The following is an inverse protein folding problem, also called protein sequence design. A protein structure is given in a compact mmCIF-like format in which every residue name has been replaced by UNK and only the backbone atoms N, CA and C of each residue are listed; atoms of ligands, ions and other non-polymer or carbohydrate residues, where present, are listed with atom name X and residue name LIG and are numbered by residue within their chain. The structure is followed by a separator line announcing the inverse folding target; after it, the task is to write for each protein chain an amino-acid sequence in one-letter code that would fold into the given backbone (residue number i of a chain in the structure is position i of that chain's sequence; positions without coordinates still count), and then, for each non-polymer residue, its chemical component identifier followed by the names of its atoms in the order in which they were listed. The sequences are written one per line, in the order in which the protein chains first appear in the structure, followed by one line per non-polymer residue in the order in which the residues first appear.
data_IF_708654498263
#
_entry.id   IF_708654498263
#
_cell.length_a   1.000
_cell.length_b   1.000
_cell.length_c   1.000
_cell.angle_alpha   90.00
_cell.angle_beta   90.00
_cell.angle_gamma   90.00
#
_symmetry.space_group_name_H-M   'P 1'
#
loop_
_entity.id
_entity.type
_entity.pdbx_description
1 polymer ?
#
# COMPACT_ATOMS: atom_id res chain seq x y z
N UNK A 1 -29.58 -14.38 15.61
CA UNK A 1 -28.63 -13.89 14.90
C UNK A 1 -27.63 -13.24 16.11
N UNK A 2 -26.32 -13.59 16.02
CA UNK A 2 -25.67 -13.20 17.19
C UNK A 2 -25.20 -11.63 17.26
N UNK A 3 -25.31 -10.78 17.84
CA UNK A 3 -24.99 -9.09 17.93
C UNK A 3 -23.29 -9.33 17.53
N UNK A 4 -23.03 -9.38 17.10
CA UNK A 4 -21.37 -9.23 16.20
C UNK A 4 -20.84 -7.78 16.98
N UNK A 5 -19.74 -7.71 18.52
CA UNK A 5 -19.37 -6.60 19.14
C UNK A 5 -19.04 -5.68 18.10
N UNK A 6 -19.61 -4.15 18.70
CA UNK A 6 -19.50 -3.65 17.20
C UNK A 6 -17.83 -3.45 17.18
N UNK A 7 -17.80 -2.79 16.20
CA UNK A 7 -15.81 -2.55 15.70
C UNK A 7 -15.64 -0.97 16.90
N UNK A 8 -14.47 -1.02 17.62
CA UNK A 8 -14.33 0.38 18.15
C UNK A 8 -12.76 0.46 17.79
N UNK A 9 -12.22 1.98 18.55
CA UNK A 9 -10.88 2.08 18.78
C UNK A 9 -10.01 1.04 19.07
N UNK A 10 -10.47 0.42 20.19
CA UNK A 10 -9.88 -0.91 20.64
C UNK A 10 -10.05 -2.13 20.55
N UNK A 11 -11.21 -2.62 19.72
CA UNK A 11 -11.93 -4.23 19.56
C UNK A 11 -12.04 -3.97 18.16
N UNK A 12 -10.95 -5.73 17.51
CA UNK A 12 -11.07 -5.66 16.15
C UNK A 12 -11.65 -7.18 15.63
N UNK A 13 -12.71 -7.76 14.82
CA UNK A 13 -12.86 -8.56 14.14
C UNK A 13 -11.93 -9.93 14.03
N UNK A 14 -10.47 -9.03 13.80
CA UNK A 14 -9.76 -10.22 13.40
C UNK A 14 -8.48 -9.83 14.46
N UNK A 15 -7.81 -10.86 14.64
CA UNK A 15 -6.66 -10.95 15.92
C UNK A 15 -5.17 -9.90 15.07
N UNK A 16 -5.04 -8.90 15.83
CA UNK A 16 -3.43 -8.01 15.57
C UNK A 16 -2.45 -8.85 15.21
N UNK A 17 -1.84 -9.15 14.40
CA UNK A 17 -0.41 -9.90 14.16
C UNK A 17 0.71 -9.00 15.14
N UNK A 18 0.97 -9.32 16.83
CA UNK A 18 1.80 -9.08 17.15
C UNK A 18 3.64 -9.45 17.02
N UNK A 19 4.14 -8.52 17.78
CA UNK A 19 5.53 -9.21 17.87
C UNK A 19 5.88 -10.42 18.14
N UNK A 20 4.76 -10.77 19.28
CA UNK A 20 5.48 -12.40 19.97
C UNK A 20 4.95 -13.03 18.45
N UNK A 21 3.69 -13.03 18.44
CA UNK A 21 3.27 -13.90 16.89
C UNK A 21 4.61 -14.04 15.88
N UNK A 22 4.81 -12.92 15.66
CA UNK A 22 5.98 -12.52 14.50
C UNK A 22 7.55 -14.09 15.12
N UNK A 23 7.81 -13.77 16.64
CA UNK A 23 9.08 -14.56 16.97
C UNK A 23 8.47 -16.13 17.08
N UNK A 24 7.35 -16.25 17.04
CA UNK A 24 6.62 -17.82 17.23
C UNK A 24 6.60 -18.35 15.68
N UNK A 25 5.94 -17.49 14.99
CA UNK A 25 5.74 -17.32 13.93
C UNK A 25 7.01 -17.97 12.79
N UNK A 26 8.12 -17.34 13.28
CA UNK A 26 9.84 -16.93 13.26
C UNK A 26 10.16 -18.55 12.86
N UNK A 27 9.68 -19.35 14.38
CA UNK A 27 10.93 -20.41 14.86
C UNK A 27 10.23 -21.25 14.54
N UNK A 28 8.82 -21.56 13.93
CA UNK A 28 7.87 -22.58 13.47
C UNK A 28 8.62 -22.67 11.80
N UNK A 29 9.19 -21.64 10.88
CA UNK A 29 9.10 -21.55 9.82
C UNK A 29 10.98 -21.33 9.25
N UNK A 30 11.73 -21.33 10.49
CA UNK A 30 12.95 -21.85 10.53
C UNK A 30 13.15 -23.01 10.84
N UNK A 31 14.17 -23.76 10.55
CA UNK A 31 14.65 -25.17 10.67
C UNK A 31 16.40 -24.90 10.57
N UNK A 32 17.27 -25.03 11.60
CA UNK A 32 18.49 -24.92 11.98
C UNK A 32 18.65 -26.25 11.72
N UNK A 33 20.06 -26.47 10.59
CA UNK A 33 20.39 -27.77 10.35
C UNK A 33 21.98 -27.96 10.47
N UNK A 34 22.83 -28.75 11.34
CA UNK A 34 24.16 -28.95 11.18
C UNK A 34 24.63 -28.94 10.17
N UNK A 35 26.07 -28.34 10.04
CA UNK A 35 26.46 -29.09 8.45
C UNK A 35 28.30 -30.04 9.15
N UNK A 36 28.24 -30.94 9.90
CA UNK A 36 29.60 -31.43 10.32
C UNK A 36 30.20 -31.79 9.59
N UNK A 37 30.78 -32.37 8.10
CA UNK A 37 31.43 -32.66 7.31
C UNK A 37 31.19 -32.12 5.64
N UNK A 38 32.20 -32.65 5.22
CA UNK A 38 32.31 -32.14 3.88
C UNK A 38 31.11 -33.46 2.88
N UNK A 39 30.86 -34.49 3.37
CA UNK A 39 29.80 -35.45 2.73
C UNK A 39 28.68 -34.42 2.82
N UNK A 40 28.11 -34.45 3.93
CA UNK A 40 26.78 -33.55 4.12
C UNK A 40 26.82 -32.37 3.67
N UNK A 41 27.54 -31.62 3.29
CA UNK A 41 27.54 -29.99 2.44
C UNK A 41 28.08 -30.62 1.47
N UNK A 42 28.02 -31.69 0.61
CA UNK A 42 28.43 -31.86 -1.13
C UNK A 42 26.96 -32.41 -1.08
N UNK A 43 26.25 -33.11 -0.66
CA UNK A 43 25.02 -34.03 -0.95
C UNK A 43 23.77 -32.68 -0.41
N UNK A 44 24.05 -32.07 0.36
CA UNK A 44 23.01 -30.61 0.20
C UNK A 44 23.46 -29.77 -0.93
N UNK A 45 24.67 -29.38 -1.15
CA UNK A 45 24.68 -28.47 -2.33
C UNK A 45 24.30 -28.89 -3.52
N UNK A 46 23.91 -30.50 -4.19
CA UNK A 46 23.91 -31.17 -4.88
C UNK A 46 22.44 -30.68 -5.65
N UNK A 47 21.55 -30.72 -4.60
CA UNK A 47 20.01 -30.55 -4.67
C UNK A 47 19.90 -28.96 -4.50
N UNK A 48 20.75 -28.00 -4.04
CA UNK A 48 20.53 -26.91 -4.29
C UNK A 48 20.30 -25.94 -5.33
N UNK A 49 19.39 -25.68 -5.79
CA UNK A 49 19.04 -24.68 -6.76
C UNK A 49 18.70 -23.43 -6.92
N UNK A 50 19.16 -22.35 -7.15
CA UNK A 50 18.77 -20.95 -7.53
C UNK A 50 17.43 -21.37 -7.74
N UNK A 51 16.05 -20.82 -7.50
CA UNK A 51 14.23 -20.33 -8.13
C UNK A 51 14.41 -19.48 -7.86
N UNK A 52 14.18 -18.69 -8.92
CA UNK A 52 13.54 -17.23 -9.37
C UNK A 52 12.19 -16.61 -8.42
N UNK A 53 11.92 -17.94 -8.42
CA UNK A 53 10.38 -17.53 -7.85
C UNK A 53 10.08 -17.14 -6.20
N UNK A 54 11.12 -17.66 -5.27
CA UNK A 54 11.72 -17.94 -3.92
C UNK A 54 13.14 -17.12 -3.54
N UNK A 55 12.96 -16.64 -5.17
CA UNK A 55 14.29 -15.29 -5.06
C UNK A 55 15.57 -15.72 -3.96
N UNK A 56 15.81 -17.39 -3.81
CA UNK A 56 16.64 -17.92 -3.36
C UNK A 56 17.35 -19.66 -4.17
N UNK A 57 17.89 -19.87 -2.93
CA UNK A 57 18.44 -21.33 -3.47
C UNK A 57 17.84 -22.36 -2.49
N UNK A 58 16.69 -22.78 -3.29
CA UNK A 58 16.36 -24.01 -2.80
C UNK A 58 16.61 -25.29 -2.55
N UNK A 59 16.17 -26.28 -2.13
CA UNK A 59 15.81 -28.12 -2.23
C UNK A 59 15.08 -28.08 -3.39
N UNK A 60 15.51 -29.18 -4.24
CA UNK A 60 14.91 -29.70 -5.26
C UNK A 60 14.12 -30.93 -5.48
N UNK A 61 14.84 -31.82 -4.31
CA UNK A 61 14.05 -32.83 -3.85
C UNK A 61 14.38 -33.15 -2.57
N UNK A 62 13.47 -34.10 -1.96
CA UNK A 62 13.64 -34.19 -0.48
C UNK A 62 14.91 -34.83 0.18
N UNK A 63 15.79 -34.79 0.84
CA UNK A 63 17.07 -35.30 1.60
C UNK A 63 16.23 -36.33 2.94
N UNK A 64 15.69 -36.91 3.12
CA UNK A 64 15.04 -37.35 4.13
C UNK A 64 16.00 -37.58 5.32
N UNK A 65 16.99 -38.28 4.78
CA UNK A 65 18.56 -38.79 5.70
C UNK A 65 19.14 -37.09 6.33
N UNK A 66 18.43 -36.11 5.74
CA UNK A 66 19.07 -34.82 6.92
C UNK A 66 17.41 -34.34 7.40
N UNK A 67 16.70 -34.90 6.59
CA UNK A 67 15.05 -34.26 7.03
C UNK A 67 14.97 -33.26 6.74
N UNK A 68 15.23 -32.67 5.91
CA UNK A 68 14.92 -31.91 4.68
C UNK A 68 14.14 -32.10 3.38
N UNK A 69 13.24 -31.25 3.41
CA UNK A 69 12.43 -31.08 1.92
C UNK A 69 12.44 -30.28 0.92
N UNK A 70 11.84 -30.52 -0.12
CA UNK A 70 11.81 -30.21 -1.72
C UNK A 70 11.01 -28.83 -1.07
N UNK A 71 11.29 -27.64 -1.76
CA UNK A 71 11.11 -25.86 -2.02
C UNK A 71 11.62 -25.97 -0.65
N UNK A 72 12.31 -26.15 0.25
CA UNK A 72 12.78 -25.48 1.65
C UNK A 72 13.91 -24.69 0.96
N UNK A 73 14.07 -23.22 1.56
CA UNK A 73 15.07 -22.47 1.11
C UNK A 73 16.17 -21.83 2.12
N UNK A 74 17.07 -21.91 1.23
CA UNK A 74 18.33 -21.46 2.43
C UNK A 74 18.38 -20.05 3.09
N UNK A 75 18.37 -19.92 4.18
CA UNK A 75 18.53 -18.33 4.70
C UNK A 75 19.87 -17.82 5.66
N UNK A 76 20.04 -16.79 5.46
CA UNK A 76 21.43 -16.06 5.36
C UNK A 76 21.05 -16.43 7.78
N UNK A 77 22.52 -16.86 8.06
CA UNK A 77 22.22 -17.18 9.45
C UNK A 77 24.02 -16.36 10.04
N UNK A 78 24.28 -16.40 11.64
CA UNK A 78 25.56 -16.22 11.67
C UNK A 78 26.68 -16.79 11.00
N UNK A 79 26.47 -18.27 11.35
CA UNK A 79 27.41 -19.30 10.08
C UNK A 79 27.43 -19.45 8.67
N UNK A 80 26.25 -18.40 8.24
CA UNK A 80 25.83 -18.56 6.67
C UNK A 80 25.66 -17.01 6.16
N UNK A 81 26.09 -15.84 6.06
CA UNK A 81 25.69 -14.85 6.30
C UNK A 81 25.52 -14.67 4.51
N UNK A 82 26.17 -14.92 3.65
CA UNK A 82 26.05 -14.79 1.98
C UNK A 82 26.06 -16.85 1.64
N UNK A 83 24.33 -17.03 1.78
CA UNK A 83 23.92 -18.02 1.04
C UNK A 83 24.54 -18.77 -0.24
N UNK A 84 24.96 -17.54 -1.38
CA UNK A 84 25.86 -17.75 -1.76
C UNK A 84 27.49 -18.70 -1.91
N UNK A 85 27.73 -18.59 -0.63
CA UNK A 85 28.67 -19.21 -0.24
C UNK A 85 29.19 -20.68 0.92
N UNK A 86 27.87 -21.01 0.39
CA UNK A 86 27.00 -22.58 1.10
C UNK A 86 28.70 -23.40 0.69
N UNK A 87 28.83 -23.35 -0.27
CA UNK A 87 30.04 -24.55 -0.41
C UNK A 87 31.30 -23.86 -0.07
N UNK A 88 31.75 -22.95 0.44
CA UNK A 88 32.88 -22.50 0.84
C UNK A 88 33.25 -21.91 2.26
N UNK A 89 32.10 -22.19 2.74
CA UNK A 89 31.91 -21.82 4.53
C UNK A 89 32.61 -22.95 5.04
N UNK A 90 33.86 -23.04 6.32
CA UNK A 90 34.56 -23.35 6.91
C UNK A 90 33.64 -24.73 7.91
N UNK A 91 34.46 -25.97 8.08
CA UNK A 91 33.44 -26.52 8.40
C UNK A 91 33.68 -26.84 10.03
N UNK A 92 33.08 -27.14 10.84
CA UNK A 92 31.66 -27.79 10.71
C UNK A 92 31.08 -26.22 11.09
N UNK A 93 29.57 -25.98 10.24
CA UNK A 93 28.77 -24.62 10.53
C UNK A 93 27.15 -25.23 10.81
N UNK A 94 26.33 -24.01 11.39
CA UNK A 94 25.08 -24.28 11.14
C UNK A 94 24.15 -23.62 10.19
N UNK A 95 23.36 -24.11 9.40
CA UNK A 95 22.74 -23.38 8.28
C UNK A 95 21.47 -23.66 8.59
N UNK A 96 20.33 -22.67 8.13
CA UNK A 96 19.14 -22.26 8.35
C UNK A 96 18.28 -22.48 6.98
N UNK A 97 17.15 -23.26 6.85
CA UNK A 97 16.01 -23.03 6.48
C UNK A 97 14.97 -22.79 6.54
N UNK A 98 14.37 -21.58 5.52
CA UNK A 98 13.19 -21.63 5.56
C UNK A 98 12.03 -22.24 5.06
N UNK A 99 11.10 -22.57 5.73
CA UNK A 99 10.11 -23.78 6.10
C UNK A 99 8.38 -23.47 5.77
N UNK A 100 8.35 -21.99 5.75
CA UNK A 100 7.40 -21.76 5.40
C UNK A 100 6.54 -21.44 4.57
N UNK A 101 4.71 -21.24 4.62
CA UNK A 101 4.22 -21.57 3.38
C UNK A 101 4.96 -20.27 2.17
N UNK A 102 4.70 -20.49 1.28
CA UNK A 102 4.84 -19.23 0.07
C UNK A 102 3.59 -18.12 0.11
N UNK A 103 2.64 -18.64 0.54
CA UNK A 103 1.06 -17.69 0.85
C UNK A 103 1.55 -16.75 2.37
N UNK A 104 2.37 -17.99 3.23
CA UNK A 104 2.23 -16.76 4.65
C UNK A 104 2.56 -15.75 4.58
N UNK A 105 2.30 -15.27 5.73
CA UNK A 105 2.23 -13.38 6.31
C UNK A 105 3.56 -13.41 6.24
N UNK A 106 4.60 -14.03 6.57
CA UNK A 106 6.55 -14.26 6.62
C UNK A 106 6.50 -15.22 5.68
N UNK A 107 7.61 -14.56 4.94
CA UNK A 107 8.18 -15.03 4.26
C UNK A 107 9.74 -15.02 4.38
N UNK A 108 10.46 -14.07 5.07
CA UNK A 108 11.80 -14.47 5.59
C UNK A 108 11.33 -13.97 7.18
N UNK A 109 12.64 -14.30 7.77
CA UNK A 109 13.12 -13.05 9.40
C UNK A 109 13.26 -11.69 8.71
N UNK A 110 12.86 -10.89 9.43
CA UNK A 110 13.13 -9.94 9.39
C UNK A 110 14.58 -8.80 10.09
N UNK A 111 15.70 -8.95 9.62
CA UNK A 111 17.01 -8.55 10.19
C UNK A 111 16.99 -7.36 11.16
N UNK A 112 15.69 -6.42 10.67
CA UNK A 112 15.99 -5.38 11.78
C UNK A 112 15.56 -5.29 13.15
N UNK A 113 15.05 -6.81 13.57
CA UNK A 113 14.49 -6.84 14.55
C UNK A 113 15.58 -7.70 15.46
N UNK A 114 16.62 -7.86 15.02
CA UNK A 114 17.76 -8.00 15.81
C UNK A 114 18.97 -6.86 16.70
N UNK A 115 17.86 -5.69 16.31
CA UNK A 115 18.33 -4.17 16.79
C UNK A 115 17.25 -4.46 18.29
N UNK A 116 18.43 -3.99 19.53
CA UNK A 116 17.75 -3.93 20.41
C UNK A 116 16.46 -2.90 20.92
N UNK A 117 15.26 -3.16 20.81
CA UNK A 117 14.34 -2.43 21.15
C UNK A 117 13.13 -2.00 20.04
N UNK A 118 13.83 -2.78 18.55
CA UNK A 118 12.88 -3.02 17.03
C UNK A 118 12.33 -3.89 17.31
N UNK A 119 10.51 -3.83 17.23
CA UNK A 119 9.39 -4.65 16.96
C UNK A 119 8.71 -4.22 16.16
N UNK A 120 7.54 -5.00 16.00
CA UNK A 120 6.62 -5.18 14.88
C UNK A 120 5.61 -3.83 15.32
N UNK A 121 5.70 -3.22 16.60
CA UNK A 121 5.04 -2.25 16.79
C UNK A 121 5.80 -1.27 17.08
N UNK A 122 7.05 -1.48 16.45
CA UNK A 122 8.09 -0.15 15.96
C UNK A 122 7.70 0.86 14.71
N UNK A 123 7.40 0.44 13.62
CA UNK A 123 6.68 0.31 12.21
C UNK A 123 5.40 1.31 12.50
N UNK A 124 5.35 2.33 11.53
CA UNK A 124 4.36 3.04 11.88
C UNK A 124 3.78 2.90 10.38
N UNK A 125 2.26 2.94 10.62
CA UNK A 125 1.62 2.62 9.02
C UNK A 125 1.38 3.86 8.03
N UNK A 126 2.05 4.13 7.28
CA UNK A 126 2.08 5.33 6.59
C UNK A 126 0.78 5.35 5.63
N UNK A 127 0.31 6.52 5.66
CA UNK A 127 -0.93 7.08 5.47
C UNK A 127 -1.18 6.82 3.38
N UNK A 128 -0.14 7.30 3.10
CA UNK A 128 -0.03 7.04 1.49
C UNK A 128 -0.45 5.75 0.93
N UNK A 129 -0.11 4.74 1.90
CA UNK A 129 -0.34 3.58 1.10
C UNK A 129 -1.76 3.04 1.82
N UNK A 130 -2.03 3.25 2.84
CA UNK A 130 -3.18 2.69 4.06
C UNK A 130 -3.96 3.15 3.40
N UNK A 131 -4.08 5.01 2.17
CA UNK A 131 -5.49 6.10 2.47
C UNK A 131 -4.98 5.91 1.02
N UNK A 132 -4.31 7.00 0.71
CA UNK A 132 -4.09 7.60 -0.56
C UNK A 132 -4.00 6.31 -2.20
N UNK A 133 -3.14 5.42 -1.51
CA UNK A 133 -2.82 4.71 -2.98
C UNK A 133 -3.84 3.18 -2.66
N UNK A 134 -4.62 3.38 -1.45
CA UNK A 134 -5.43 2.30 -1.26
C UNK A 134 -6.99 2.50 -1.16
N UNK A 135 -7.81 2.65 -0.06
CA UNK A 135 -8.99 3.22 -0.44
C UNK A 135 -9.51 4.33 -0.99
N UNK A 136 -8.90 5.45 -1.13
CA UNK A 136 -9.27 6.58 -1.24
C UNK A 136 -9.20 6.28 -3.05
N UNK A 137 -8.10 6.01 -4.13
CA UNK A 137 -7.72 5.88 -5.41
C UNK A 137 -9.44 4.65 -5.72
N UNK A 138 -9.56 3.86 -4.79
CA UNK A 138 -11.21 2.69 -4.88
C UNK A 138 -12.13 3.69 -5.01
N UNK A 139 -12.33 4.43 -4.25
CA UNK A 139 -13.38 5.26 -4.10
C UNK A 139 -13.29 6.05 -5.48
N UNK A 140 -12.56 6.70 -5.82
CA UNK A 140 -12.16 7.50 -7.24
C UNK A 140 -12.70 6.87 -8.22
N UNK A 141 -11.69 5.31 -8.62
CA UNK A 141 -12.25 4.83 -9.47
C UNK A 141 -13.48 4.10 -9.62
N UNK A 142 -14.26 3.95 -8.50
CA UNK A 142 -15.29 3.44 -8.25
C UNK A 142 -16.35 4.11 -8.79
N UNK A 143 -16.10 5.72 -8.33
CA UNK A 143 -17.09 6.38 -8.36
C UNK A 143 -17.20 7.45 -9.93
N UNK A 144 -15.80 7.30 -10.88
CA UNK A 144 -15.90 7.88 -12.21
C UNK A 144 -15.93 7.01 -12.82
N UNK A 145 -16.00 5.55 -12.46
CA UNK A 145 -17.04 4.39 -13.13
C UNK A 145 -18.20 4.07 -13.73
N UNK A 146 -18.81 4.67 -12.38
CA UNK A 146 -20.40 4.56 -12.20
C UNK A 146 -21.22 5.84 -12.97
N UNK A 147 -19.90 7.35 -12.75
CA UNK A 147 -20.32 8.35 -13.25
C UNK A 147 -20.73 8.26 -15.02
N UNK A 148 -20.10 7.37 -15.77
CA UNK A 148 -18.81 7.04 -17.38
C UNK A 148 -20.50 5.99 -17.44
N UNK A 149 -20.62 5.12 -16.62
CA UNK A 149 -21.90 3.90 -16.90
C UNK A 149 -22.78 4.31 -16.87
N UNK A 150 -23.03 5.53 -16.44
CA UNK A 150 -24.91 6.25 -15.92
C UNK A 150 -25.37 6.28 -17.08
N UNK A 151 -24.90 6.66 -18.45
CA UNK A 151 -25.53 7.07 -18.91
C UNK A 151 -25.86 8.67 -19.04
N UNK A 152 -25.56 9.12 -18.10
CA UNK A 152 -26.13 10.48 -17.69
C UNK A 152 -25.28 11.81 -18.72
N UNK A 153 -23.90 11.08 -19.65
CA UNK A 153 -23.12 12.14 -19.87
C UNK A 153 -22.71 11.86 -21.24
N UNK A 154 -23.26 10.87 -21.40
CA UNK A 154 -23.01 10.37 -22.95
C UNK A 154 -24.49 10.95 -23.90
N UNK A 155 -23.85 11.35 -25.16
CA UNK A 155 -24.94 11.31 -26.04
C UNK A 155 -25.95 10.48 -25.98
N UNK A 156 -27.32 10.74 -26.51
CA UNK A 156 -28.50 9.63 -26.34
C UNK A 156 -28.36 9.48 -28.46
N UNK A 157 -27.42 9.16 -28.93
CA UNK A 157 -27.57 8.36 -30.24
C UNK A 157 -27.68 7.14 -30.70
N UNK A 158 -27.93 7.20 -31.28
CA UNK A 158 -28.17 5.49 -32.02
C UNK A 158 -27.24 4.61 -32.62
N UNK A 159 -26.29 5.41 -33.20
CA UNK A 159 -24.99 4.96 -33.79
C UNK A 159 -23.83 4.94 -32.99
N UNK A 160 -23.58 5.04 -31.45
CA UNK A 160 -22.51 4.61 -30.71
C UNK A 160 -22.27 3.37 -29.57
N UNK A 161 -21.68 2.86 -30.33
CA UNK A 161 -20.96 1.80 -29.61
C UNK A 161 -20.49 2.04 -28.20
N UNK A 162 -20.39 0.86 -27.86
CA UNK A 162 -20.19 1.32 -26.17
C UNK A 162 -19.08 2.23 -25.72
N UNK A 163 -17.92 1.50 -26.16
CA UNK A 163 -16.31 2.18 -26.13
C UNK A 163 -16.83 4.09 -26.41
N UNK A 164 -17.06 4.08 -27.40
CA UNK A 164 -17.21 5.50 -28.09
C UNK A 164 -18.40 6.53 -26.88
N UNK A 165 -19.18 5.63 -26.19
CA UNK A 165 -20.07 6.62 -25.23
C UNK A 165 -19.05 6.66 -24.02
N UNK A 166 -18.29 5.70 -23.34
CA UNK A 166 -17.59 5.63 -22.49
C UNK A 166 -16.47 7.15 -22.38
N UNK A 167 -16.03 7.28 -23.96
CA UNK A 167 -14.78 8.15 -24.18
C UNK A 167 -15.65 9.64 -24.05
N UNK A 168 -16.92 9.31 -24.63
CA UNK A 168 -17.67 11.01 -24.76
C UNK A 168 -18.28 11.49 -23.60
N UNK A 169 -18.55 9.98 -22.54
CA UNK A 169 -18.51 10.16 -20.79
C UNK A 169 -17.77 11.17 -20.27
N UNK A 170 -16.33 10.59 -20.01
CA UNK A 170 -14.73 11.01 -19.76
C UNK A 170 -14.79 12.06 -20.32
N UNK A 171 -15.05 12.71 -21.69
CA UNK A 171 -14.55 14.66 -22.07
C UNK A 171 -15.39 15.06 -21.59
N UNK A 172 -16.82 14.80 -21.37
CA UNK A 172 -17.72 15.77 -20.17
C UNK A 172 -16.99 15.82 -18.47
N UNK A 173 -16.85 14.58 -18.24
CA UNK A 173 -16.50 14.76 -16.93
C UNK A 173 -14.98 15.48 -16.84
N UNK A 174 -14.30 15.55 -17.66
CA UNK A 174 -12.45 16.08 -18.00
C UNK A 174 -12.75 17.30 -17.90
N UNK A 175 -14.07 17.77 -18.95
CA UNK A 175 -14.07 19.35 -18.88
C UNK A 175 -14.79 19.71 -17.71
N UNK A 176 -15.38 19.11 -17.26
CA UNK A 176 -15.61 19.43 -15.07
C UNK A 176 -14.79 19.58 -14.54
N UNK A 177 -14.15 18.44 -14.57
CA UNK A 177 -12.59 18.42 -13.40
C UNK A 177 -11.69 19.75 -13.70
N UNK A 178 -10.97 19.98 -15.22
CA UNK A 178 -10.45 21.24 -15.53
C UNK A 178 -11.05 22.50 -14.88
N UNK A 179 -12.51 22.62 -15.37
CA UNK A 179 -12.87 23.97 -15.03
C UNK A 179 -13.38 23.62 -13.29
N UNK A 180 -13.59 23.21 -12.33
CA UNK A 180 -13.11 22.51 -11.10
C UNK A 180 -11.64 23.22 -10.32
N UNK A 181 -11.04 22.47 -11.20
CA UNK A 181 -9.39 23.05 -10.86
C UNK A 181 -8.82 24.44 -10.84
N UNK A 182 -9.88 25.30 -11.83
CA UNK A 182 -9.58 26.70 -12.72
C UNK A 182 -10.38 26.97 -11.43
N UNK A 183 -11.53 27.12 -11.36
CA UNK A 183 -12.40 27.42 -10.09
C UNK A 183 -11.99 27.70 -8.42
N UNK A 184 -10.97 25.96 -8.16
CA UNK A 184 -10.19 26.20 -6.64
C UNK A 184 -8.92 26.78 -6.90
N UNK A 185 -8.40 27.09 -7.91
CA UNK A 185 -7.25 27.89 -7.84
C UNK A 185 -7.36 29.76 -8.28
N UNK A 186 -9.11 29.61 -8.46
CA UNK A 186 -9.13 31.00 -8.14
C UNK A 186 -9.81 31.79 -7.01
N UNK A 187 -10.06 30.88 -5.74
CA UNK A 187 -11.25 30.94 -4.80
C UNK A 187 -10.61 30.24 -3.86
N UNK A 188 -9.43 29.29 -3.61
CA UNK A 188 -9.01 28.83 -2.52
C UNK A 188 -7.28 28.79 -2.81
N UNK A 189 -6.89 30.05 -2.18
CA UNK A 189 -5.38 30.67 -1.75
C UNK A 189 -4.60 29.46 -1.33
N UNK A 190 -5.43 28.41 -0.32
CA UNK A 190 -4.17 27.21 -0.26
C UNK A 190 -4.43 26.13 -1.36
N UNK A 191 -5.40 26.10 -1.87
CA UNK A 191 -5.25 25.23 -3.11
C UNK A 191 -4.43 25.64 -4.50
N UNK A 192 -4.13 26.99 -4.32
CA UNK A 192 -3.40 27.89 -5.43
C UNK A 192 -1.56 27.61 -5.13
N UNK A 193 -1.82 27.66 -3.77
CA UNK A 193 -0.44 27.35 -3.15
C UNK A 193 0.23 26.09 -3.07
N UNK A 194 -0.88 24.72 -2.64
CA UNK A 194 -0.12 23.55 -2.30
C UNK A 194 -0.98 22.71 -2.98
N UNK A 195 -2.07 22.55 -3.72
CA UNK A 195 -3.29 22.16 -5.09
C UNK A 195 -2.31 21.05 -5.49
N UNK A 196 -3.40 19.91 -5.62
CA UNK A 196 -3.01 18.81 -5.98
C UNK A 196 -3.57 18.21 -7.46
N UNK A 197 -3.40 18.51 -8.50
CA UNK A 197 -3.71 18.25 -9.54
C UNK A 197 -3.34 17.09 -10.82
N UNK A 198 -4.34 16.20 -11.53
CA UNK A 198 -3.76 15.25 -12.35
C UNK A 198 -3.66 15.99 -13.67
N UNK A 199 -2.96 16.09 -14.56
CA UNK A 199 -2.70 16.44 -15.94
C UNK A 199 -3.29 16.22 -16.87
N UNK A 200 -3.46 14.75 -16.75
CA UNK A 200 -4.65 14.60 -17.72
C UNK A 200 -5.67 13.16 -16.99
N UNK A 201 -6.93 13.22 -17.67
CA UNK A 201 -8.00 11.66 -17.08
C UNK A 201 -8.00 10.71 -18.04
N UNK A 202 -7.90 9.72 -18.07
CA UNK A 202 -7.75 8.62 -19.56
C UNK A 202 -8.71 7.19 -18.64
N UNK A 203 -9.71 6.73 -19.08
CA UNK A 203 -9.89 5.43 -19.20
C UNK A 203 -8.79 4.48 -18.59
N UNK A 204 -8.23 4.65 -18.88
CA UNK A 204 -6.61 3.72 -18.66
C UNK A 204 -6.53 4.35 -17.28
N UNK A 205 -6.25 5.28 -17.12
CA UNK A 205 -6.02 5.49 -15.49
C UNK A 205 -7.29 5.12 -14.73
N UNK A 206 -8.31 4.72 -14.76
CA UNK A 206 -9.21 4.34 -13.76
C UNK A 206 -9.45 2.88 -13.59
N UNK A 207 -8.64 2.30 -14.28
CA UNK A 207 -8.18 0.82 -13.97
C UNK A 207 -9.50 -0.17 -14.69
N UNK A 208 -9.78 -1.09 -14.21
CA UNK A 208 -10.49 -2.06 -14.93
C UNK A 208 -12.29 -2.03 -13.85
N UNK A 209 -13.24 -2.34 -14.19
CA UNK A 209 -14.27 -2.66 -13.58
C UNK A 209 -14.52 -3.59 -12.47
N UNK A 210 -13.72 -4.21 -12.52
CA UNK A 210 -13.60 -5.75 -11.28
C UNK A 210 -12.93 -4.95 -9.65
N UNK A 211 -11.40 -4.39 -10.53
CA UNK A 211 -10.63 -3.82 -9.36
C UNK A 211 -11.09 -2.78 -8.79
N UNK A 212 -11.38 -1.40 -9.87
CA UNK A 212 -10.97 0.26 -9.49
C UNK A 212 -9.51 -0.07 -8.83
N UNK A 213 -8.97 0.39 -9.74
CA UNK A 213 -7.17 0.23 -9.48
C UNK A 213 -7.41 1.53 -9.97
N UNK A 214 -7.23 2.78 -9.53
CA UNK A 214 -6.77 4.13 -10.60
C UNK A 214 -4.85 4.12 -10.22
N UNK A 215 -4.71 4.50 -11.25
CA UNK A 215 -3.22 4.85 -11.47
C UNK A 215 -3.24 6.39 -11.71
N UNK A 216 -3.01 6.49 -10.29
CA UNK A 216 -2.58 7.71 -9.96
C UNK A 216 -1.47 8.25 -9.00
N UNK A 217 -0.38 9.70 -8.71
CA UNK A 217 0.18 9.64 -8.17
C UNK A 217 -0.69 9.67 -6.26
N UNK A 218 0.04 9.40 -5.65
CA UNK A 218 -1.01 9.48 -3.97
C UNK A 218 -1.14 11.15 -3.87
N UNK A 219 -0.99 11.86 -4.01
CA UNK A 219 -0.97 13.17 -4.01
C UNK A 219 -2.30 13.45 -4.67
N UNK A 220 -2.55 13.20 -6.33
CA UNK A 220 -3.56 13.72 -7.46
C UNK A 220 -4.75 13.13 -6.70
N UNK A 221 -4.90 11.93 -5.61
CA UNK A 221 -5.78 11.27 -5.45
C UNK A 221 -6.67 12.55 -4.40
N UNK A 222 -6.05 13.14 -3.32
CA UNK A 222 -6.83 14.02 -2.81
C UNK A 222 -7.43 15.06 -4.02
N UNK A 223 -7.02 15.60 -4.90
CA UNK A 223 -7.62 16.63 -6.12
C UNK A 223 -9.08 15.89 -6.69
N UNK A 224 -8.47 14.28 -7.23
CA UNK A 224 -9.47 13.87 -7.47
C UNK A 224 -10.65 13.68 -6.29
N UNK A 225 -10.88 13.49 -5.33
CA UNK A 225 -11.36 13.14 -4.18
C UNK A 225 -12.26 14.50 -4.40
N UNK A 226 -11.81 15.53 -4.11
CA UNK A 226 -12.54 17.00 -4.16
C UNK A 226 -13.44 17.21 -4.82
N UNK A 227 -12.71 16.58 -6.05
CA UNK A 227 -13.95 17.01 -7.35
C UNK A 227 -14.88 15.73 -7.54
N UNK A 228 -15.05 14.12 -6.95
CA UNK A 228 -15.57 13.50 -7.23
C UNK A 228 -17.26 14.11 -6.18
N UNK A 229 -16.72 14.53 -5.09
CA UNK A 229 -17.94 14.93 -4.31
C UNK A 229 -18.07 15.98 -4.74
N UNK A 230 -17.50 17.46 -5.35
CA UNK A 230 -18.15 18.50 -6.12
C UNK A 230 -19.27 17.84 -6.88
N UNK A 231 -18.49 16.68 -8.01
CA UNK A 231 -19.40 17.02 -9.15
C UNK A 231 -20.58 15.82 -9.01
N UNK A 232 -20.63 15.13 -7.73
CA UNK A 232 -21.59 13.96 -7.54
C UNK A 232 -22.95 14.94 -6.89
N UNK A 233 -22.43 16.22 -6.09
CA UNK A 233 -23.25 16.63 -5.47
C UNK A 233 -23.99 17.71 -6.37
N UNK A 234 -23.11 18.36 -7.27
CA UNK A 234 -23.32 19.00 -8.35
C UNK A 234 -24.77 18.30 -9.69
N UNK A 235 -24.48 17.22 -9.85
CA UNK A 235 -25.20 16.13 -10.50
C UNK A 235 -26.17 15.50 -9.80
N UNK A 236 -26.74 15.57 -8.47
CA UNK A 236 -27.62 14.76 -7.37
C UNK A 236 -28.93 14.64 -8.10
N UNK A 237 -29.37 15.46 -8.42
CA UNK A 237 -30.83 15.51 -8.68
C UNK A 237 -30.92 14.89 -10.57
N UNK A 238 -30.01 14.98 -11.30
CA UNK A 238 -29.78 14.53 -12.40
C UNK A 238 -30.02 12.86 -12.24
N UNK A 239 -28.73 12.39 -11.41
CA UNK A 239 -28.45 11.13 -11.22
C UNK A 239 -30.47 10.19 -10.57
N UNK A 240 -30.91 11.18 -9.84
CA UNK A 240 -32.28 10.67 -8.77
C UNK A 240 -33.45 10.59 -10.38
N UNK A 241 -33.14 11.38 -11.52
CA UNK A 241 -33.99 11.33 -12.39
C UNK A 241 -34.05 9.87 -13.07
N UNK A 242 -32.77 9.26 -13.37
CA UNK A 242 -32.54 7.41 -13.68
C UNK A 242 -33.46 6.79 -12.07
N UNK A 243 -32.73 5.59 -12.90
CA UNK A 243 -33.19 4.10 -12.29
C UNK A 243 -33.39 4.19 -10.62
N UNK A 244 -34.02 3.43 -9.62
CA UNK A 244 -33.63 4.02 -8.43
C UNK A 244 -32.37 3.15 -7.67
N UNK A 245 -31.71 2.31 -8.65
CA UNK A 245 -30.57 1.41 -7.98
C UNK A 245 -29.23 2.88 -8.54
N UNK A 246 -29.59 3.34 -9.50
CA UNK A 246 -28.47 4.08 -10.08
C UNK A 246 -28.31 5.62 -8.78
N UNK A 247 -29.70 6.03 -8.68
CA UNK A 247 -30.16 6.77 -7.95
C UNK A 247 -29.40 6.85 -6.19
N UNK A 248 -29.98 5.64 -5.77
CA UNK A 248 -29.20 5.26 -4.57
C UNK A 248 -28.06 4.96 -4.79
N UNK A 249 -27.44 4.60 -5.61
CA UNK A 249 -26.20 4.66 -5.90
C UNK A 249 -24.92 5.71 -6.03
N UNK A 250 -25.54 7.14 -6.74
CA UNK A 250 -25.16 7.96 -6.61
C UNK A 250 -24.73 8.89 -5.02
N UNK A 251 -26.05 8.41 -4.13
CA UNK A 251 -26.32 8.79 -2.84
C UNK A 251 -25.03 8.50 -2.01
N UNK A 252 -25.17 6.81 -2.26
CA UNK A 252 -23.88 6.47 -1.15
C UNK A 252 -22.76 6.76 -1.43
N UNK A 253 -22.26 7.10 -3.28
CA UNK A 253 -20.70 7.68 -3.61
C UNK A 253 -20.93 8.80 -2.95
N UNK A 254 -21.40 9.94 -2.91
CA UNK A 254 -21.03 11.03 -2.35
C UNK A 254 -21.40 10.66 -1.08
N UNK A 255 -21.99 10.40 0.16
CA UNK A 255 -22.00 10.24 1.08
C UNK A 255 -20.60 8.84 1.42
N UNK A 256 -19.98 8.27 0.73
CA UNK A 256 -18.72 7.85 0.93
C UNK A 256 -17.37 9.14 0.76
N UNK A 257 -17.70 9.95 -0.04
CA UNK A 257 -16.43 11.04 -0.60
C UNK A 257 -16.57 12.02 0.31
N UNK A 258 -18.36 12.28 0.87
CA UNK A 258 -17.78 13.49 1.91
C UNK A 258 -17.72 12.82 2.92
N UNK A 259 -17.33 11.29 3.79
CA UNK A 259 -16.54 10.92 4.78
C UNK A 259 -15.24 11.04 4.87
N UNK A 260 -14.92 10.63 3.48
CA UNK A 260 -13.61 10.64 3.38
C UNK A 260 -13.06 11.88 3.14
N UNK A 261 -13.44 12.99 2.72
CA UNK A 261 -13.18 14.26 3.35
C UNK A 261 -13.16 14.68 4.61
N UNK A 262 -14.05 14.40 5.56
CA UNK A 262 -14.11 14.70 6.77
C UNK A 262 -13.01 13.89 7.51
N UNK A 263 -12.21 13.08 6.93
CA UNK A 263 -11.13 11.97 7.43
C UNK A 263 -9.59 13.23 6.80
N UNK A 264 -9.80 13.73 6.13
CA UNK A 264 -8.54 14.55 5.31
C UNK A 264 -9.00 15.57 6.24
N UNK A 265 -9.89 16.26 6.85
CA UNK A 265 -9.99 17.97 7.44
C UNK A 265 -9.76 17.29 8.88
N UNK A 266 -10.47 16.17 9.30
CA UNK A 266 -9.26 15.89 10.57
C UNK A 266 -8.09 15.43 10.89
N UNK A 267 -7.55 14.79 9.81
CA UNK A 267 -5.80 14.90 10.06
C UNK A 267 -5.22 16.28 9.80
N UNK A 268 -6.09 17.06 8.71
CA UNK A 268 -5.51 18.01 8.71
C UNK A 268 -5.36 19.70 9.54
N UNK A 269 -6.49 19.17 10.26
CA UNK A 269 -6.83 20.14 11.43
C UNK A 269 -5.83 19.55 12.66
N UNK A 270 -5.59 18.32 13.03
CA UNK A 270 -4.81 17.96 14.25
C UNK A 270 -3.33 18.64 14.18
N UNK A 271 -3.23 18.24 15.26
CA UNK A 271 -1.42 18.60 15.34
C UNK A 271 -0.53 16.99 15.53
N UNK A 272 0.50 17.23 15.61
CA UNK A 272 1.31 15.80 15.52
C UNK A 272 1.13 14.85 16.71
N UNK A 273 0.52 15.45 17.66
CA UNK A 273 -0.31 14.37 18.47
C UNK A 273 -1.68 14.48 18.45
N UNK A 274 -2.28 13.77 18.00
CA UNK A 274 -4.08 13.57 17.76
C UNK A 274 -4.76 13.01 19.53
N UNK A 275 -5.46 13.78 19.71
CA UNK A 275 -6.58 13.69 20.76
C UNK A 275 -7.39 12.07 20.72
N UNK A 276 -7.60 11.97 21.98
CA UNK A 276 -8.67 10.58 21.80
C UNK A 276 -10.15 11.14 21.09
N UNK A 277 -10.20 12.30 21.13
CA UNK A 277 -11.96 12.62 20.68
C UNK A 277 -11.58 12.82 18.90
N UNK A 278 -10.43 13.49 18.50
CA UNK A 278 -10.24 13.49 17.19
C UNK A 278 -10.12 12.06 16.25
N UNK A 279 -8.80 11.10 16.87
CA UNK A 279 -9.08 9.78 16.46
C UNK A 279 -10.63 9.16 16.90
N UNK A 280 -11.31 9.18 17.82
CA UNK A 280 -12.70 8.37 17.41
C UNK A 280 -13.51 9.23 16.04
N UNK A 281 -13.63 10.31 16.02
CA UNK A 281 -14.07 11.22 14.96
C UNK A 281 -13.65 10.47 13.76
N UNK A 282 -12.16 10.69 13.56
CA UNK A 282 -11.94 9.81 12.21
C UNK A 282 -11.83 8.97 11.90
N UNK A 283 -12.30 7.62 13.30
CA UNK A 283 -12.67 6.23 13.11
C UNK A 283 -14.01 6.50 12.74
N UNK A 284 -15.18 6.67 13.71
CA UNK A 284 -16.31 7.29 12.97
C UNK A 284 -16.50 7.83 11.09
N UNK A 285 -16.03 8.48 10.89
CA UNK A 285 -15.75 9.12 9.59
C UNK A 285 -15.38 7.68 8.43
N UNK A 286 -14.90 7.03 9.05
CA UNK A 286 -14.23 5.80 8.10
C UNK A 286 -14.90 4.58 8.25
N UNK A 287 -15.44 4.32 9.47
CA UNK A 287 -16.71 3.23 9.39
C UNK A 287 -17.80 3.66 8.68
N UNK A 288 -17.89 5.04 8.76
CA UNK A 288 -19.31 5.47 7.42
C UNK A 288 -18.96 5.43 6.18
N UNK A 289 -17.84 5.49 6.24
CA UNK A 289 -17.15 6.08 4.39
C UNK A 289 -17.30 4.39 4.58
N UNK A 290 -16.49 3.07 4.90
CA UNK A 290 -16.57 1.45 4.69
C UNK A 290 -18.23 1.37 4.08
N UNK A 291 -19.04 1.58 4.99
CA UNK A 291 -20.39 1.00 4.97
C UNK A 291 -20.77 1.88 3.70
N UNK A 292 -21.06 2.94 3.04
CA UNK A 292 -21.17 3.64 1.96
C UNK A 292 -20.37 2.84 0.95
N UNK A 293 -19.25 3.05 1.21
CA UNK A 293 -18.53 2.41 -0.11
C UNK A 293 -18.64 0.99 -0.44
N UNK A 294 -19.04 0.45 0.59
CA UNK A 294 -19.56 -1.46 0.47
C UNK A 294 -20.95 -1.30 -0.09
N UNK A 295 -21.64 -0.21 0.54
CA UNK A 295 -23.30 -0.56 0.04
C UNK A 295 -23.25 -0.28 -1.57
N UNK A 296 -22.40 0.62 -2.19
CA UNK A 296 -22.62 1.09 -3.27
C UNK A 296 -21.68 0.47 -3.93
N UNK A 297 -20.99 -0.92 -3.78
CA UNK A 297 -20.37 -1.93 -4.84
C UNK A 297 -19.52 -2.25 -4.36
N UNK A 298 -18.46 -1.15 -3.56
CA UNK A 298 -17.07 -1.25 -3.59
C UNK A 298 -16.80 -2.29 -2.76
N UNK A 299 -15.91 -3.14 -3.37
CA UNK A 299 -14.69 -4.19 -2.44
C UNK A 299 -13.80 -3.68 -1.73
N UNK A 300 -13.99 -4.11 -0.29
CA UNK A 300 -13.22 -4.31 1.05
C UNK A 300 -11.95 -4.99 0.31
N UNK A 301 -10.52 -4.00 0.22
CA UNK A 301 -9.10 -5.26 0.23
C UNK A 301 -8.07 -4.96 1.22
N UNK A 302 -7.31 -5.59 1.46
CA UNK A 302 -6.63 -5.67 2.62
C UNK A 302 -6.03 -3.92 3.13
N UNK A 303 -5.81 -3.37 2.42
CA UNK A 303 -5.40 -1.93 2.19
C UNK A 303 -6.74 -1.43 3.58
N UNK A 304 -7.98 -1.34 3.18
CA UNK A 304 -8.74 -1.18 4.05
C UNK A 304 -8.62 -1.39 5.37
N UNK A 305 -8.50 -2.83 5.47
CA UNK A 305 -8.06 -3.20 7.11
C UNK A 305 -6.75 -2.38 7.72
N UNK A 306 -5.55 -2.30 6.90
CA UNK A 306 -4.44 -1.62 7.32
C UNK A 306 -4.97 -0.20 7.89
N UNK A 307 -5.53 0.53 6.93
CA UNK A 307 -6.19 1.75 7.39
C UNK A 307 -7.00 1.85 8.65
N UNK A 308 -7.68 0.94 9.26
CA UNK A 308 -8.26 0.54 10.34
C UNK A 308 -7.10 0.99 11.58
N UNK A 309 -6.03 -0.35 11.10
CA UNK A 309 -4.76 -0.11 12.69
C UNK A 309 -4.51 1.24 12.43
N UNK A 310 -3.87 1.78 10.87
CA UNK A 310 -3.99 3.06 11.08
C UNK A 310 -4.24 4.41 12.14
N UNK A 311 -5.25 4.24 11.96
CA UNK A 311 -6.37 5.46 12.73
C UNK A 311 -6.41 4.79 14.07
N UNK A 312 -6.33 3.29 14.75
CA UNK A 312 -5.64 2.92 16.05
C UNK A 312 -5.03 3.45 16.89
N UNK A 313 -3.62 3.42 15.70
CA UNK A 313 -2.26 3.02 16.04
C UNK A 313 -1.69 4.93 16.49
N UNK A 314 -2.73 5.84 15.76
CA UNK A 314 -2.73 7.05 15.85
C UNK A 314 -2.94 7.62 17.30
N UNK A 315 -3.35 7.11 18.25
CA UNK A 315 -3.15 7.75 19.88
C UNK A 315 -2.05 7.61 19.91
N UNK A 316 -1.13 6.68 20.01
CA UNK A 316 0.48 6.96 20.12
C UNK A 316 1.13 7.12 19.10
N UNK A 317 0.92 6.50 18.25
CA UNK A 317 1.96 7.16 16.88
C UNK A 317 2.13 8.38 16.70
N UNK A 318 0.95 9.25 17.10
CA UNK A 318 0.43 10.31 16.66
C UNK A 318 0.28 10.44 15.38
N UNK A 319 0.05 12.08 14.63
CA UNK A 319 -0.82 11.88 13.26
C UNK A 319 0.06 11.53 12.09
N UNK A 320 -0.73 10.42 11.15
CA UNK A 320 -0.01 10.02 10.01
C UNK A 320 1.39 11.07 9.38
N UNK A 321 0.13 12.17 9.19
CA UNK A 321 0.60 13.37 7.77
C UNK A 321 1.60 13.88 8.74
N UNK A 322 2.17 13.44 9.97
CA UNK A 322 3.62 14.10 10.58
C UNK A 322 5.09 13.33 9.94
N UNK A 323 4.63 11.98 9.91
CA UNK A 323 5.60 10.88 9.42
C UNK A 323 5.68 10.37 8.33
N UNK A 324 4.59 10.65 7.63
CA UNK A 324 4.77 10.11 6.17
C UNK A 324 5.03 11.17 5.30
N UNK A 325 5.78 11.55 4.17
CA UNK A 325 6.20 12.62 3.17
C UNK A 325 6.53 11.67 1.75
N UNK A 326 6.22 12.80 0.86
CA UNK A 326 5.93 12.13 -0.92
C UNK A 326 7.20 12.45 -1.12
N UNK A 327 8.24 13.18 -0.31
CA UNK A 327 9.78 13.00 -0.25
C UNK A 327 10.78 11.54 -0.23
N UNK A 328 10.27 11.28 1.42
CA UNK A 328 10.52 9.89 1.71
C UNK A 328 10.37 8.58 0.76
N UNK A 329 9.08 8.74 -0.07
CA UNK A 329 8.60 8.17 -0.84
C UNK A 329 9.37 8.00 -2.10
N UNK A 330 9.82 8.82 -2.74
CA UNK A 330 10.52 9.42 -3.80
C UNK A 330 12.16 8.65 -3.67
N UNK A 331 12.81 9.37 -2.36
CA UNK A 331 14.05 8.36 -1.96
C UNK A 331 14.17 7.23 -1.77
N UNK A 332 12.60 6.30 -1.51
CA UNK A 332 12.48 4.64 -1.48
C UNK A 332 12.76 4.29 -2.88
N UNK A 333 11.73 5.18 -3.64
CA UNK A 333 12.13 4.92 -4.91
C UNK A 333 13.54 5.22 -6.05
N UNK A 334 14.35 5.72 -5.22
CA UNK A 334 15.63 5.93 -5.62
C UNK A 334 16.25 4.95 -5.03
N UNK A 335 16.60 4.58 -3.95
CA UNK A 335 16.77 2.98 -2.91
C UNK A 335 16.57 2.00 -3.98
N UNK A 336 15.48 1.87 -3.89
CA UNK A 336 14.71 0.75 -4.58
C UNK A 336 15.39 0.21 -5.72
N UNK A 337 15.79 1.13 -6.87
CA UNK A 337 16.38 0.79 -7.96
C UNK A 337 17.92 0.82 -7.96
N UNK A 338 18.71 1.50 -7.13
CA UNK A 338 19.71 1.24 -6.69
C UNK A 338 19.94 0.01 -6.14
N UNK A 339 19.02 -0.44 -5.09
CA UNK A 339 19.10 -1.94 -5.12
C UNK A 339 19.16 -2.87 -5.84
N UNK A 340 17.96 -2.73 -7.07
CA UNK A 340 17.82 -3.74 -7.96
C UNK A 340 18.95 -3.28 -8.86
N UNK A 341 19.97 -2.38 -9.18
CA UNK A 341 21.03 -2.49 -9.84
C UNK A 341 22.41 -3.23 -9.29
N UNK A 342 21.93 -3.73 -8.15
CA UNK A 342 23.36 -4.22 -7.59
C UNK A 342 23.06 -5.52 -7.55
N UNK A 343 24.27 -6.25 -7.88
CA UNK A 343 24.88 -7.60 -7.74
C UNK A 343 24.66 -8.08 -6.38
N UNK A 344 23.94 -9.46 -6.16
CA UNK A 344 23.76 -9.88 -5.22
C UNK A 344 24.69 -10.39 -4.11
N UNK A 345 25.91 -10.55 -4.62
CA UNK A 345 27.64 -10.84 -3.80
C UNK A 345 28.00 -9.35 -3.27
N UNK A 346 27.57 -8.20 -4.22
CA UNK A 346 27.99 -7.08 -3.77
C UNK A 346 26.75 -6.00 -3.02
N UNK A 347 25.90 -6.68 -2.82
CA UNK A 347 24.35 -5.53 -2.89
C UNK A 347 24.82 -4.95 -1.49
N UNK A 348 25.04 -5.31 -0.09
CA UNK A 348 24.98 -4.09 0.98
C UNK A 348 26.08 -3.26 0.54
N UNK A 349 27.14 -3.75 0.35
CA UNK A 349 28.97 -3.05 -0.12
C UNK A 349 28.36 -1.73 -1.26
N UNK A 350 27.82 -2.15 -2.47
CA UNK A 350 27.28 -1.12 -3.42
C UNK A 350 26.14 -0.28 -2.93
N UNK A 351 24.94 -0.76 -2.29
CA UNK A 351 23.83 0.16 -1.97
C UNK A 351 24.82 1.02 -0.74
N UNK A 352 25.55 0.90 0.38
CA UNK A 352 25.90 1.91 1.71
C UNK A 352 26.82 2.92 0.36
N UNK A 353 27.96 2.32 -0.81
CA UNK A 353 28.65 3.54 -1.19
C UNK A 353 27.52 3.99 -2.14
N UNK A 354 26.45 3.54 -3.40
CA UNK A 354 25.84 4.55 -4.38
C UNK A 354 24.68 5.35 -3.10
N UNK A 355 24.46 4.80 -1.77
CA UNK A 355 23.72 5.92 -0.76
C UNK A 355 24.48 6.94 -0.61
N UNK A 356 25.59 6.53 -0.40
CA UNK A 356 27.05 7.66 0.12
C UNK A 356 27.08 8.56 -0.57
N UNK A 357 26.82 8.51 -1.67
CA UNK A 357 27.24 9.18 -3.12
C UNK A 357 25.83 10.16 -3.39
N UNK A 358 24.80 9.84 -3.58
CA UNK A 358 23.56 10.16 -3.07
C UNK A 358 23.75 11.53 -2.32
N UNK A 359 23.77 10.68 -0.98
CA UNK A 359 24.00 11.75 0.36
C UNK A 359 24.52 12.73 -0.27
N UNK A 360 25.92 12.88 -0.37
CA UNK A 360 27.09 13.85 -0.41
C UNK A 360 26.67 14.37 -1.81
N UNK A 361 26.03 14.16 -2.98
CA UNK A 361 25.93 15.33 -4.20
C UNK A 361 24.59 15.98 -3.43
N UNK A 362 23.57 15.52 -2.77
CA UNK A 362 22.59 15.95 -2.44
C UNK A 362 22.64 17.97 -1.27
N UNK A 363 23.93 16.85 -0.55
CA UNK A 363 24.52 17.64 0.53
C UNK A 363 25.08 19.21 -0.58
N UNK A 364 26.12 18.94 -1.63
CA UNK A 364 26.77 19.58 -2.32
C UNK A 364 25.73 20.67 -3.26
N UNK A 365 24.48 20.36 -3.43
CA UNK A 365 23.51 21.21 -4.42
C UNK A 365 22.93 21.97 -3.27
N UNK A 366 22.18 21.42 -1.99
CA UNK A 366 21.87 22.36 -0.90
C UNK A 366 22.54 23.94 -0.47
N UNK A 367 23.87 23.46 -0.32
CA UNK A 367 25.10 24.56 -0.01
C UNK A 367 25.21 25.47 -0.85
N UNK A 368 24.82 24.91 -2.26
CA UNK A 368 24.97 25.52 -3.24
C UNK A 368 23.71 26.50 -3.46
N UNK A 369 22.52 25.74 -3.25
CA UNK A 369 21.31 26.76 -3.30
C UNK A 369 21.15 27.81 -2.06
N UNK A 370 22.21 27.90 -0.83
CA UNK A 370 21.57 28.80 0.02
C UNK A 370 23.02 29.88 0.09
N UNK A 371 24.02 29.95 -0.77
CA UNK A 371 24.83 30.81 -0.73
C UNK A 371 25.09 31.69 -2.13
#
# INVERSE_FOLDING_TARGET
MASSPGVTVVSMPYELFTHDTYEVTLREFTKVVPIPDAETMRTITRHLEYKKATLGRALVCDLPQLGLRKGWRLEPCPGLPDVGQFEFTPLPFDCTFWVGPEDGRLTHGCPLFDIPGLTWESWAIDIMHSWHLGPLQQLVSLTLHFCIGSGLFAPKTIHLNASDRQQMSLLVIKSELFLFYQQLRELDPEWKRKGTEVWNLTLGMLGNQETYNLSCKAAESHGLLRFIHWFLDRHLDEFRTLDNDTSRTAELLLAAAKNALQMDEVLGLSCRKIDLGSVQKLLNCYIRFLLFYGRAGGVLKPKFHLLFHMIQRALYKGNPRAYSTYRDESLNGIFAKIARSAHRRTWANVIHWKASMFHKKAFDAYVSDCT
#
